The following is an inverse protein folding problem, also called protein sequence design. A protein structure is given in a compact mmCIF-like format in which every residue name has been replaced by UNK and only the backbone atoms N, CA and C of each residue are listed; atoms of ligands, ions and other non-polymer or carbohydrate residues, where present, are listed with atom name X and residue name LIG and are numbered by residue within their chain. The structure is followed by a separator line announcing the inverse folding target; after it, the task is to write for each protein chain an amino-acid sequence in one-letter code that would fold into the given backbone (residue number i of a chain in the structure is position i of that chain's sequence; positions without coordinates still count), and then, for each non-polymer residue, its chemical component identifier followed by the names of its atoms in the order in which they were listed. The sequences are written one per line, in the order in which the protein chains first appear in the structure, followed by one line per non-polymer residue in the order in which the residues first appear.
data_IF_748432373685
#
_entry.id   IF_748432373685
#
_cell.length_a   1.000
_cell.length_b   1.000
_cell.length_c   1.000
_cell.angle_alpha   90.00
_cell.angle_beta   90.00
_cell.angle_gamma   90.00
#
_symmetry.space_group_name_H-M   'P 1'
#
loop_
_entity.id
_entity.type
_entity.pdbx_description
1 polymer ?
#
# COMPACT_ATOMS: atom_id res chain seq x y z
N UNK A 1 23.62 -8.27 25.90
CA UNK A 1 23.19 -8.10 24.85
C UNK A 1 22.42 -8.26 24.07
N UNK A 2 21.85 -7.71 23.48
CA UNK A 2 21.02 -8.03 23.01
C UNK A 2 21.52 -8.07 21.22
N UNK A 3 21.94 -9.33 21.04
CA UNK A 3 22.49 -9.50 19.52
C UNK A 3 21.02 -9.88 18.65
N UNK A 4 19.65 -10.47 19.62
CA UNK A 4 18.62 -10.16 19.12
C UNK A 4 18.13 -9.30 18.66
N UNK A 5 18.59 -7.63 19.07
CA UNK A 5 17.45 -6.86 18.74
C UNK A 5 17.75 -6.33 17.56
N UNK A 6 19.27 -6.27 16.80
CA UNK A 6 19.73 -6.19 15.31
C UNK A 6 18.74 -7.04 14.87
N UNK A 7 18.43 -8.40 14.88
CA UNK A 7 17.81 -9.22 14.30
C UNK A 7 16.45 -8.77 14.01
N UNK A 8 16.17 -7.95 14.93
CA UNK A 8 14.54 -7.20 14.72
C UNK A 8 14.67 -6.02 13.91
N UNK A 9 15.36 -5.59 13.22
CA UNK A 9 15.48 -4.09 12.89
C UNK A 9 14.61 -4.33 11.31
N UNK A 10 13.92 -3.46 11.52
CA UNK A 10 12.86 -3.57 10.08
C UNK A 10 13.37 -3.49 8.85
N UNK A 11 12.92 -3.83 7.97
CA UNK A 11 13.85 -3.89 6.50
C UNK A 11 12.47 -2.88 6.34
N UNK A 12 12.99 -2.02 4.70
CA UNK A 12 11.92 -1.06 4.01
C UNK A 12 11.67 -1.64 2.85
N UNK A 13 10.67 -2.42 3.03
CA UNK A 13 9.91 -2.45 1.22
C UNK A 13 9.95 -1.68 0.04
N UNK A 14 10.52 -0.90 -0.68
CA UNK A 14 9.86 -0.87 -1.64
C UNK A 14 8.57 -1.05 -2.72
N UNK A 15 7.60 -0.52 -3.11
CA UNK A 15 7.05 -0.90 -3.92
C UNK A 15 6.34 0.65 -4.63
N UNK A 16 5.93 -0.03 -5.88
CA UNK A 16 5.13 0.60 -6.70
C UNK A 16 4.05 0.65 -6.90
N UNK A 17 3.34 1.69 -7.35
CA UNK A 17 1.72 1.12 -7.62
C UNK A 17 1.22 2.42 -8.87
N UNK A 18 0.20 1.77 -9.78
CA UNK A 18 -0.37 2.68 -10.27
C UNK A 18 -1.87 2.28 -10.37
N UNK A 19 -2.78 3.51 -10.23
CA UNK A 19 -4.07 3.19 -10.14
C UNK A 19 -4.39 4.09 -11.67
N UNK A 20 -5.24 3.03 -12.06
CA UNK A 20 -5.84 3.55 -13.00
C UNK A 20 -7.33 3.52 -13.51
N UNK A 21 -7.82 4.91 -13.91
CA UNK A 21 -9.23 4.97 -13.86
C UNK A 21 -9.86 4.38 -15.05
N UNK A 22 -10.40 3.28 -15.19
CA UNK A 22 -11.03 2.56 -15.63
C UNK A 22 -12.55 2.74 -16.32
N UNK A 23 -13.24 3.64 -15.58
CA UNK A 23 -14.46 4.52 -15.13
C UNK A 23 -14.36 5.41 -15.95
N UNK A 24 -15.75 5.81 -16.18
CA UNK A 24 -16.51 6.46 -17.24
C UNK A 24 -16.38 7.97 -16.48
N UNK A 25 -16.20 7.86 -15.11
CA UNK A 25 -16.39 9.33 -14.05
C UNK A 25 -15.14 9.42 -13.64
N UNK A 26 -14.70 10.75 -13.33
CA UNK A 26 -13.96 11.29 -12.64
C UNK A 26 -13.75 11.28 -11.05
N UNK A 27 -12.51 10.21 -10.71
CA UNK A 27 -12.50 9.74 -9.23
C UNK A 27 -11.39 10.94 -8.64
N UNK A 28 -11.64 11.02 -7.61
CA UNK A 28 -11.11 11.58 -6.82
C UNK A 28 -10.41 10.50 -5.51
N UNK A 29 -8.67 10.22 -5.78
CA UNK A 29 -8.25 9.08 -4.23
C UNK A 29 -8.23 9.86 -3.36
N UNK A 30 -8.83 10.08 -2.32
CA UNK A 30 -8.66 10.58 -1.00
C UNK A 30 -8.23 9.61 0.72
N UNK A 31 -8.06 8.49 0.00
CA UNK A 31 -7.30 7.34 0.94
C UNK A 31 -6.90 6.32 0.56
N UNK A 32 -5.89 5.82 2.08
CA UNK A 32 -5.87 4.33 1.87
C UNK A 32 -5.45 3.56 2.93
N UNK A 33 -5.85 2.32 2.37
CA UNK A 33 -5.61 1.47 4.08
C UNK A 33 -4.91 0.44 3.08
N UNK A 34 -3.64 -0.32 4.32
CA UNK A 34 -2.96 -1.57 3.52
C UNK A 34 -3.07 -2.58 4.96
N UNK A 35 -3.34 -3.78 4.58
CA UNK A 35 -3.00 -4.68 5.75
C UNK A 35 -2.10 -5.78 5.59
N UNK A 36 -1.24 -5.85 6.92
CA UNK A 36 0.39 -6.31 6.84
C UNK A 36 0.00 -7.68 7.44
N UNK A 37 -0.29 -8.98 6.67
CA UNK A 37 -0.05 -9.75 7.36
C UNK A 37 1.51 -10.69 7.58
N UNK A 38 2.31 -10.91 8.93
CA UNK A 38 2.93 -11.47 9.15
C UNK A 38 3.05 -13.35 9.46
N UNK A 39 4.15 -13.60 9.13
CA UNK A 39 4.25 -15.32 9.23
C UNK A 39 3.20 -16.25 10.55
N UNK A 40 3.94 -14.99 11.54
CA UNK A 40 3.42 -15.55 12.99
C UNK A 40 2.17 -14.99 13.39
N UNK A 41 1.00 -14.49 12.44
CA UNK A 41 -0.11 -14.18 12.13
C UNK A 41 -0.34 -13.02 12.96
N UNK A 42 0.46 -11.96 13.17
CA UNK A 42 0.29 -10.85 13.39
C UNK A 42 -0.31 -10.12 12.20
N UNK A 43 -1.12 -8.88 12.46
CA UNK A 43 -1.30 -8.04 11.79
C UNK A 43 -1.04 -6.76 11.85
N UNK A 44 -0.76 -6.12 10.94
CA UNK A 44 -0.63 -4.26 11.00
C UNK A 44 -1.22 -3.88 10.44
N UNK A 45 -1.83 -2.78 10.66
CA UNK A 45 -2.80 -1.70 9.51
C UNK A 45 -1.91 -0.19 9.71
N UNK A 46 -2.35 -0.26 8.21
CA UNK A 46 -1.64 1.14 7.46
C UNK A 46 -2.92 2.00 7.31
N UNK A 47 -3.68 2.88 7.83
CA UNK A 47 -4.67 4.01 6.91
C UNK A 47 -3.91 5.46 7.12
N UNK A 48 -4.60 5.77 5.92
CA UNK A 48 -4.47 7.56 5.67
C UNK A 48 -4.52 8.28 4.95
N UNK A 49 -4.78 9.11 4.87
CA UNK A 49 -5.19 10.58 4.32
C UNK A 49 -4.43 10.44 2.22
N UNK A 50 -5.26 10.19 1.31
CA UNK A 50 -4.58 10.37 -0.18
C UNK A 50 -3.70 9.48 -0.03
N UNK A 51 -2.49 9.63 -1.09
CA UNK A 51 -1.45 8.46 -1.80
C UNK A 51 -0.25 9.63 -1.50
N UNK A 52 0.87 9.11 -0.79
CA UNK A 52 1.91 10.18 -0.40
C UNK A 52 1.20 11.33 -0.36
N UNK A 53 0.95 11.73 0.00
CA UNK A 53 0.54 13.19 0.73
C UNK A 53 -0.44 14.00 -0.06
N UNK A 54 -1.14 12.98 -1.76
CA UNK A 54 -1.46 13.86 -2.25
C UNK A 54 -2.59 13.26 -2.71
N UNK A 55 -4.25 13.93 -2.79
CA UNK A 55 -5.19 13.14 -3.58
C UNK A 55 -5.20 13.89 -4.83
N UNK A 56 -5.23 12.72 -6.11
CA UNK A 56 -5.33 12.55 -6.81
C UNK A 56 -6.21 12.92 -7.78
N UNK A 57 -6.55 13.60 -8.58
CA UNK A 57 -7.93 13.68 -9.72
C UNK A 57 -7.67 12.79 -10.97
N UNK A 58 -8.69 11.77 -11.38
CA UNK A 58 -7.95 11.06 -12.38
C UNK A 58 -9.25 10.81 -13.11
N UNK A 59 -9.13 11.58 -14.22
CA UNK A 59 -10.07 11.72 -15.34
C UNK A 59 -10.70 10.48 -15.65
N UNK A 60 -11.00 10.10 -16.59
CA UNK A 60 -11.32 8.37 -17.37
C UNK A 60 -9.69 7.81 -18.29
N UNK A 61 -9.35 6.92 -18.20
CA UNK A 61 -8.28 6.48 -19.03
C UNK A 61 -6.84 6.81 -18.43
N UNK A 62 -6.87 8.19 -17.13
CA UNK A 62 -5.61 8.76 -16.56
C UNK A 62 -4.99 7.40 -15.30
N UNK A 63 -4.15 7.80 -15.26
CA UNK A 63 -3.61 7.16 -14.30
C UNK A 63 -2.31 7.98 -13.31
N UNK A 64 -2.32 7.45 -12.09
CA UNK A 64 -1.53 8.38 -11.04
C UNK A 64 -0.44 6.75 -10.90
N UNK A 65 0.66 7.24 -10.64
CA UNK A 65 2.04 6.12 -10.54
C UNK A 65 2.88 6.64 -9.59
N UNK A 66 2.93 5.88 -8.26
CA UNK A 66 3.95 6.42 -7.14
C UNK A 66 4.77 5.22 -6.36
N UNK A 67 5.87 5.87 -6.01
CA UNK A 67 6.13 4.31 -5.29
C UNK A 67 6.14 5.51 -3.39
N UNK A 68 6.37 3.96 -3.02
CA UNK A 68 6.28 4.31 -1.21
C UNK A 68 7.07 3.08 -0.56
N UNK A 69 7.04 2.69 0.60
CA UNK A 69 7.79 1.91 1.36
C UNK A 69 6.80 1.43 2.49
N UNK A 70 6.81 -0.05 2.82
CA UNK A 70 6.03 -0.38 4.20
C UNK A 70 7.76 -1.08 5.04
N UNK A 71 7.90 -0.70 6.44
CA UNK A 71 8.50 -1.39 6.93
C UNK A 71 8.16 -2.35 7.79
N UNK A 72 8.66 -3.17 7.79
CA UNK A 72 8.74 -5.12 8.52
C UNK A 72 9.98 -5.69 8.86
N UNK A 73 9.51 -6.51 10.03
CA UNK A 73 10.76 -7.27 10.32
C UNK A 73 10.90 -8.47 9.64
N UNK A 74 9.69 -9.12 9.11
CA UNK A 74 10.28 -10.25 7.92
C UNK A 74 9.66 -10.48 7.05
N UNK A 75 9.27 -11.24 6.61
CA UNK A 75 8.08 -11.59 5.15
C UNK A 75 6.89 -11.37 5.85
N UNK A 76 6.18 -10.36 5.22
CA UNK A 76 4.60 -9.99 5.31
C UNK A 76 3.97 -10.02 3.84
N UNK A 77 2.68 -10.40 4.01
CA UNK A 77 1.72 -10.23 2.92
C UNK A 77 1.02 -9.05 3.25
N UNK A 78 0.95 -8.86 1.95
CA UNK A 78 0.53 -6.82 2.07
C UNK A 78 -0.92 -7.09 0.91
N UNK A 79 -1.89 -6.05 1.97
CA UNK A 79 -3.17 -6.10 0.84
C UNK A 79 -3.67 -4.68 1.71
N UNK A 80 -4.49 -3.97 0.21
CA UNK A 80 -5.27 -3.03 0.86
C UNK A 80 -6.28 -2.78 -0.11
N UNK A 81 -6.53 -1.33 -0.14
CA UNK A 81 -7.37 -0.98 -1.00
C UNK A 81 -7.44 0.89 -0.87
N UNK A 82 -7.47 1.59 -1.91
CA UNK A 82 -7.55 2.93 -1.77
C UNK A 82 -8.96 2.99 -1.73
N UNK A 83 -9.57 4.30 -1.56
CA UNK A 83 -11.30 4.66 -1.30
C UNK A 83 -10.71 5.80 -1.95
N UNK A 84 -11.71 6.34 -2.79
CA UNK A 84 -12.23 7.83 -3.65
C UNK A 84 -13.36 8.14 -3.81
N UNK A 85 -13.61 9.04 -4.33
CA UNK A 85 -15.05 9.59 -4.52
C UNK A 85 -14.83 10.42 -5.61
N UNK A 86 -16.69 9.76 -6.94
CA UNK A 86 -16.94 10.21 -7.64
C UNK A 86 -16.66 11.71 -8.03
N UNK A 87 -17.33 12.21 -9.29
CA UNK A 87 -17.86 13.96 -8.69
C UNK A 87 -19.49 14.21 -8.63
N UNK A 88 -19.94 13.03 -8.58
CA UNK A 88 -21.44 13.03 -8.00
C UNK A 88 -20.98 12.80 -6.27
N UNK A 89 -19.95 12.25 -5.96
CA UNK A 89 -20.00 12.13 -4.58
C UNK A 89 -20.11 10.74 -3.97
N UNK A 90 -20.10 9.73 -5.15
CA UNK A 90 -20.15 8.42 -5.13
C UNK A 90 -19.37 7.62 -4.44
N UNK A 91 -18.99 6.94 -3.41
CA UNK A 91 -17.77 5.93 -3.15
C UNK A 91 -17.65 5.39 -4.05
N UNK A 92 -16.01 5.38 -4.51
CA UNK A 92 -15.48 3.85 -4.67
C UNK A 92 -14.45 3.18 -4.14
N UNK A 93 -14.01 2.00 -4.56
CA UNK A 93 -12.92 1.81 -3.72
C UNK A 93 -11.97 0.96 -4.68
N UNK A 94 -10.72 0.93 -4.86
CA UNK A 94 -9.89 0.36 -6.12
C UNK A 94 -8.92 -1.28 -4.79
N UNK A 95 -9.31 -1.92 -4.79
CA UNK A 95 -8.72 -3.13 -4.27
C UNK A 95 -7.07 -3.47 -4.50
N UNK A 96 -6.22 -3.24 -4.14
CA UNK A 96 -4.67 -3.54 -4.30
C UNK A 96 -4.61 -5.54 -4.12
N UNK A 97 -4.29 -6.09 -5.01
CA UNK A 97 -4.03 -7.33 -4.83
C UNK A 97 -2.90 -7.59 -4.13
N UNK A 98 -3.21 -8.71 -3.35
CA UNK A 98 -1.99 -9.00 -2.46
C UNK A 98 -1.09 -9.07 -2.84
N UNK A 99 0.35 -9.35 -2.47
CA UNK A 99 1.56 -9.47 -2.89
C UNK A 99 2.35 -9.67 -1.34
N UNK A 100 3.90 -10.70 -2.08
CA UNK A 100 4.33 -10.70 -1.20
C UNK A 100 5.54 -10.11 -0.45
N UNK A 101 6.21 -9.53 0.48
CA UNK A 101 7.12 -8.80 0.81
C UNK A 101 8.46 -9.94 1.57
N UNK A 102 9.05 -10.33 0.93
CA UNK A 102 10.33 -11.05 1.51
C UNK A 102 11.74 -10.38 1.99
N UNK A 103 11.98 -10.34 2.73
CA UNK A 103 13.22 -9.89 2.83
C UNK A 103 14.63 -10.47 2.09
N UNK A 104 15.84 -9.78 1.93
CA UNK A 104 16.59 -10.51 1.22
C UNK A 104 17.35 -11.93 2.08
N UNK A 105 17.40 -12.99 1.14
CA UNK A 105 17.94 -14.08 2.22
C UNK A 105 19.30 -13.51 2.67
N UNK A 106 19.87 -13.95 3.29
CA UNK A 106 21.23 -13.52 3.69
C UNK A 106 22.48 -14.25 2.80
N UNK A 107 23.22 -13.26 2.84
CA UNK A 107 24.62 -14.11 2.16
C UNK A 107 25.02 -15.22 2.34
N UNK A 108 24.81 -16.24 1.55
CA UNK A 108 25.84 -17.57 1.73
C UNK A 108 26.84 -17.64 0.72
#
# INVERSE_FOLDING_TARGET
MLPDRADETPHAFAYFLTILNLSTETVRIIGRKWVLRAEDGSVQVVEGDGVVGKSPLLAPGEKFSYSSHHLAAGPVRAEGAFHGVTGHGERVFVRIPPFEMTPPSPAT
#
